data_IF_380657592046
#
_entry.id   IF_380657592046
#
_cell.length_a   1.000
_cell.length_b   1.000
_cell.length_c   1.000
_cell.angle_alpha   90.00
_cell.angle_beta   90.00
_cell.angle_gamma   90.00
#
_symmetry.space_group_name_H-M   'P 1'
#
loop_
_entity.id
_entity.type
_entity.pdbx_description
1 polymer ?
#
# COMPACT_ATOMS: atom_id res chain seq x y z
N UNK A 1 12.13 31.22 -12.71
CA UNK A 1 12.64 29.92 -12.46
C UNK A 1 11.03 29.10 -12.67
N UNK A 2 11.19 28.28 -14.04
CA UNK A 2 9.94 27.96 -14.72
C UNK A 2 9.26 26.61 -13.73
N UNK A 3 7.98 26.57 -13.14
CA UNK A 3 7.54 25.37 -12.62
C UNK A 3 7.93 24.05 -14.15
N UNK A 4 8.79 23.24 -13.76
CA UNK A 4 8.61 21.88 -14.54
C UNK A 4 7.22 21.35 -13.68
N UNK A 5 6.00 21.28 -14.16
CA UNK A 5 4.90 20.22 -14.15
C UNK A 5 5.43 19.01 -14.38
N UNK A 6 6.02 18.34 -13.58
CA UNK A 6 6.32 16.62 -13.90
C UNK A 6 5.40 16.18 -14.11
N UNK A 7 4.85 15.55 -14.90
CA UNK A 7 3.44 14.72 -15.72
C UNK A 7 4.05 13.50 -14.92
N UNK A 8 2.58 13.32 -14.13
CA UNK A 8 1.97 12.20 -14.37
C UNK A 8 2.00 11.02 -13.88
N UNK A 9 2.41 10.91 -12.11
CA UNK A 9 1.95 9.99 -11.13
C UNK A 9 1.56 10.57 -10.19
N UNK A 10 -0.11 10.15 -10.34
CA UNK A 10 -0.99 9.92 -8.83
C UNK A 10 -1.26 8.35 -8.73
N UNK A 11 -0.42 7.79 -7.83
CA UNK A 11 -0.69 6.29 -7.06
C UNK A 11 -2.10 6.04 -6.57
N UNK A 12 -2.79 5.17 -6.65
CA UNK A 12 -3.56 4.30 -5.93
C UNK A 12 -3.09 3.44 -5.45
N UNK A 13 -2.43 3.07 -4.18
CA UNK A 13 -2.09 2.09 -3.45
C UNK A 13 -3.34 1.20 -3.13
N UNK A 14 -3.66 -0.24 -3.03
CA UNK A 14 -4.77 -0.86 -2.89
C UNK A 14 -4.36 -1.95 -2.06
N UNK A 15 -3.65 -2.11 -0.87
CA UNK A 15 -3.85 -3.37 -0.23
C UNK A 15 -4.77 -4.44 0.07
N UNK A 16 -4.90 -5.25 -0.73
CA UNK A 16 -5.52 -6.74 -1.05
C UNK A 16 -5.28 -7.86 -0.73
N UNK A 17 -6.04 -8.78 -1.14
CA UNK A 17 -5.89 -10.05 -0.78
C UNK A 17 -7.28 -10.77 -0.11
N UNK A 18 -7.16 -12.35 -0.40
CA UNK A 18 -8.08 -12.67 0.39
C UNK A 18 -8.39 -13.07 1.73
N UNK A 19 -7.24 -13.13 2.22
CA UNK A 19 -7.05 -14.06 3.40
C UNK A 19 -6.97 -12.86 4.81
N UNK A 20 -7.64 -13.13 6.13
CA UNK A 20 -7.41 -13.00 7.14
C UNK A 20 -5.68 -12.70 7.61
N UNK A 21 -5.58 -11.62 8.04
CA UNK A 21 -3.96 -11.36 8.89
C UNK A 21 -2.82 -11.80 7.96
N UNK A 22 -2.94 -11.23 6.20
CA UNK A 22 -1.94 -11.36 5.84
C UNK A 22 -1.06 -10.39 5.56
N UNK A 23 -1.48 -8.97 6.48
CA UNK A 23 -0.39 -8.07 6.37
C UNK A 23 -1.04 -6.66 5.91
N UNK A 24 -1.99 -6.69 5.10
CA UNK A 24 -2.75 -5.23 4.01
C UNK A 24 -2.49 -4.28 4.68
N UNK A 25 -3.05 -4.26 6.23
CA UNK A 25 -3.20 -2.90 6.93
C UNK A 25 -1.36 -2.16 7.65
N UNK A 26 -0.62 -3.27 7.55
CA UNK A 26 1.08 -3.36 7.87
C UNK A 26 1.12 -2.49 6.63
N UNK A 27 0.82 -3.02 5.43
CA UNK A 27 1.83 -2.55 3.79
C UNK A 27 0.81 -1.56 3.38
N UNK A 28 -0.27 -0.75 3.69
CA UNK A 28 -1.30 0.48 3.84
C UNK A 28 -0.65 1.56 4.86
N UNK A 29 -0.26 1.30 5.80
CA UNK A 29 0.49 1.91 7.07
C UNK A 29 1.91 2.51 6.50
N UNK A 30 2.42 1.56 5.75
CA UNK A 30 4.14 1.66 5.77
C UNK A 30 3.89 2.23 4.28
N UNK A 31 3.19 2.39 3.46
CA UNK A 31 3.20 3.24 2.54
C UNK A 31 2.61 4.85 2.68
N UNK A 32 1.70 4.49 3.82
CA UNK A 32 1.25 6.22 3.85
C UNK A 32 2.82 6.50 4.55
N UNK A 33 2.85 6.00 5.85
CA UNK A 33 3.92 6.82 6.24
C UNK A 33 5.49 6.53 5.52
N UNK A 34 6.20 6.15 4.85
CA UNK A 34 6.75 6.85 3.60
C UNK A 34 6.22 7.74 2.62
N UNK A 35 5.09 7.90 2.47
CA UNK A 35 4.63 9.28 1.98
C UNK A 35 4.55 10.41 2.82
N UNK A 36 4.56 10.07 3.76
CA UNK A 36 4.41 11.13 5.15
C UNK A 36 6.24 11.42 5.42
N UNK A 37 6.60 10.48 5.63
CA UNK A 37 8.26 10.93 5.69
C UNK A 37 8.82 11.64 4.05
N UNK A 38 8.20 11.23 2.83
CA UNK A 38 8.58 12.36 1.96
C UNK A 38 8.23 13.70 2.47
N UNK A 39 7.20 14.13 2.72
CA UNK A 39 6.83 15.09 3.14
C UNK A 39 5.40 15.85 2.21
N UNK A 40 4.57 14.44 1.55
CA UNK A 40 3.25 14.21 1.02
C UNK A 40 2.10 13.89 2.23
N UNK A 41 1.01 14.28 2.01
CA UNK A 41 -0.57 14.16 2.75
C UNK A 41 -1.06 13.26 1.96
N UNK A 42 -1.05 12.08 2.00
CA UNK A 42 -1.82 10.95 0.99
C UNK A 42 -3.70 10.50 1.56
N UNK A 43 -3.82 10.13 0.60
CA UNK A 43 -5.30 10.29 1.39
C UNK A 43 -5.53 9.10 1.79
N UNK A 44 -5.82 8.48 2.74
CA UNK A 44 -6.31 7.02 3.46
C UNK A 44 -7.43 6.67 3.58
N UNK A 45 -7.75 5.33 3.62
CA UNK A 45 -9.08 4.64 3.52
C UNK A 45 -8.87 3.37 3.83
N UNK A 46 -9.47 3.12 5.11
CA UNK A 46 -9.70 2.09 5.68
C UNK A 46 -11.01 1.33 5.94
N UNK A 47 -11.14 0.35 4.72
CA UNK A 47 -12.67 -0.43 4.43
C UNK A 47 -12.27 -1.59 5.21
N UNK A 48 -12.33 -1.32 6.25
CA UNK A 48 -13.02 -2.33 7.39
C UNK A 48 -14.17 -1.59 8.51
N UNK A 49 -15.03 -1.18 8.34
CA UNK A 49 -15.90 -1.03 9.12
C UNK A 49 -16.40 -1.30 11.01
N UNK A 50 -15.23 -2.85 10.81
CA UNK A 50 -15.79 -2.97 11.90
C UNK A 50 -14.58 -3.20 12.58
N UNK A 51 -13.20 -3.12 12.22
CA UNK A 51 -12.07 -3.11 13.04
C UNK A 51 -11.31 -2.33 11.97
N UNK A 52 -11.22 -0.75 12.29
CA UNK A 52 -10.62 0.32 11.43
C UNK A 52 -8.73 0.31 11.98
N UNK A 53 -8.22 -0.59 11.79
CA UNK A 53 -6.74 -0.58 12.33
C UNK A 53 -6.27 0.47 11.85
N UNK A 54 -5.99 0.70 10.56
CA UNK A 54 -5.28 1.49 10.15
C UNK A 54 -6.07 3.04 10.31
N UNK A 55 -6.97 3.35 10.52
CA UNK A 55 -7.91 4.57 11.07
C UNK A 55 -7.04 4.84 12.50
N UNK A 56 -7.43 3.90 13.42
CA UNK A 56 -6.44 3.73 14.45
C UNK A 56 -5.28 4.14 14.91
N UNK A 57 -4.13 3.42 14.05
CA UNK A 57 -2.51 3.15 13.81
C UNK A 57 -2.26 4.87 13.26
N UNK A 58 -3.15 5.56 12.57
CA UNK A 58 -3.12 6.71 12.03
C UNK A 58 -3.78 8.10 12.51
N UNK A 59 -3.72 7.81 14.02
CA UNK A 59 -4.86 9.17 14.65
C UNK A 59 -5.94 9.69 14.01
N UNK A 60 -6.51 8.43 12.92
CA UNK A 60 -7.93 8.85 12.92
C UNK A 60 -7.59 9.63 11.18
N UNK A 61 -6.58 9.40 10.87
CA UNK A 61 -6.50 10.33 9.46
C UNK A 61 -6.91 9.46 7.91
N UNK A 62 -6.94 8.16 8.63
CA UNK A 62 -7.37 7.10 7.16
C UNK A 62 -9.11 7.59 7.82
N UNK A 63 -10.45 7.53 6.47
CA UNK A 63 -11.07 7.32 5.68
C UNK A 63 -12.19 6.12 6.42
N UNK A 64 -12.75 6.26 7.42
CA UNK A 64 -13.50 5.05 7.60
C UNK A 64 -14.78 4.41 6.63
N UNK A 65 -14.46 2.94 5.80
CA UNK A 65 -15.34 3.06 4.58
C UNK A 65 -16.18 1.62 5.08
N UNK A 66 -17.28 1.81 4.72
CA UNK A 66 -18.12 0.19 4.68
C UNK A 66 -19.10 0.46 3.03
N UNK A 67 -17.95 -0.69 2.47
CA UNK A 67 -18.95 -0.87 0.83
C UNK A 67 -19.92 -1.58 0.87
N UNK A 68 -20.76 -1.96 2.07
CA UNK A 68 -22.10 -2.26 2.09
C UNK A 68 -23.08 -1.13 1.69
N UNK A 69 -22.97 0.16 1.73
CA UNK A 69 -23.87 1.43 1.96
C UNK A 69 -23.07 2.06 0.58
N UNK A 70 -24.24 2.72 -0.04
CA UNK A 70 -23.70 3.44 -1.27
C UNK A 70 -23.01 4.76 -0.99
N UNK A 71 -23.43 5.43 0.37
CA UNK A 71 -22.64 6.28 1.00
C UNK A 71 -20.72 6.11 0.92
N UNK A 72 -20.34 4.56 1.28
CA UNK A 72 -19.54 4.47 1.65
C UNK A 72 -18.79 3.96 0.33
N UNK A 73 -19.51 3.23 -0.65
CA UNK A 73 -19.70 3.06 -1.79
C UNK A 73 -18.51 4.41 -2.77
N UNK A 74 -19.80 5.35 -3.01
CA UNK A 74 -19.21 7.01 -3.58
C UNK A 74 -18.51 7.54 -2.58
N UNK A 75 -17.95 7.42 -1.42
CA UNK A 75 -17.09 7.82 -0.37
C UNK A 75 -15.45 7.51 -1.19
N UNK A 76 -15.26 5.84 -0.88
CA UNK A 76 -14.22 5.12 -1.90
C UNK A 76 -13.61 5.85 -3.17
N UNK A 77 -14.78 5.66 -4.27
CA UNK A 77 -14.39 5.91 -5.38
C UNK A 77 -14.20 7.00 -6.23
N UNK A 78 -15.12 7.70 -5.46
CA UNK A 78 -14.86 9.60 -5.93
C UNK A 78 -13.77 9.93 -5.10
N UNK A 79 -13.31 9.64 -4.05
CA UNK A 79 -12.15 9.74 -3.07
C UNK A 79 -11.04 9.23 -3.91
N UNK A 80 -11.12 8.18 -4.33
CA UNK A 80 -10.02 7.38 -4.93
C UNK A 80 -9.65 8.43 -6.33
N UNK A 81 -10.50 9.37 -7.27
CA UNK A 81 -10.28 9.92 -8.57
C UNK A 81 -10.45 10.89 -8.30
N UNK A 82 -10.50 11.77 -6.95
CA UNK A 82 -10.72 13.71 -6.31
C UNK A 82 -9.07 14.08 -7.19
N UNK A 83 -9.27 14.88 -8.00
CA UNK A 83 -8.79 15.61 -8.38
C UNK A 83 -6.91 15.82 -7.52
N UNK A 84 -5.92 15.93 -7.74
CA UNK A 84 -5.24 16.03 -6.97
C UNK A 84 -3.78 15.47 -7.02
N UNK A 85 -2.65 15.49 -6.38
CA UNK A 85 -1.20 14.76 -6.46
C UNK A 85 -0.91 14.02 -5.24
N UNK A 86 -2.08 14.29 -4.51
CA UNK A 86 -1.75 13.15 -3.71
C UNK A 86 -1.65 11.58 -3.66
N UNK A 87 -0.68 10.66 -2.98
CA UNK A 87 -1.36 9.42 -2.92
C UNK A 87 -2.72 9.26 -2.63
N UNK A 88 -3.01 8.09 -2.95
CA UNK A 88 -4.28 7.37 -2.54
C UNK A 88 -3.71 5.86 -1.64
N UNK A 89 -4.35 5.50 -0.56
CA UNK A 89 -4.23 4.23 0.35
C UNK A 89 -5.51 3.84 0.54
N UNK A 90 -5.79 2.45 -0.02
CA UNK A 90 -6.89 1.79 0.52
C UNK A 90 -6.21 0.47 1.20
N UNK A 91 -6.87 0.41 2.66
CA UNK A 91 -6.61 -1.07 3.35
C UNK A 91 -8.26 -1.56 3.10
N UNK A 92 -7.96 -2.86 2.43
CA UNK A 92 -9.01 -3.48 1.90
C UNK A 92 -9.22 -4.29 3.04
N UNK A 93 -10.48 -4.90 3.39
CA UNK A 93 -10.73 -5.67 4.48
C UNK A 93 -11.00 -7.07 3.40
N UNK A 94 -10.38 -8.53 4.18
CA UNK A 94 -10.49 -9.29 3.20
C UNK A 94 -12.14 -10.14 2.71
N UNK A 95 -13.15 -9.21 3.93
CA UNK A 95 -14.25 -9.55 3.79
C UNK A 95 -15.04 -8.77 2.50
N UNK A 96 -13.97 -7.57 2.25
CA UNK A 96 -14.72 -6.63 1.43
C UNK A 96 -14.03 -6.93 0.05
N UNK A 97 -12.75 -7.58 -0.20
CA UNK A 97 -12.09 -8.42 -1.27
C UNK A 97 -12.82 -8.56 -2.45
N UNK A 98 -13.83 -9.53 -2.39
CA UNK A 98 -14.97 -9.83 -3.63
C UNK A 98 -15.70 -8.96 -3.79
N UNK A 99 -16.40 -7.85 -3.43
CA UNK A 99 -16.99 -6.96 -3.20
C UNK A 99 -16.79 -5.99 -4.04
N UNK A 100 -15.38 -5.52 -3.58
CA UNK A 100 -14.39 -4.48 -3.75
C UNK A 100 -14.33 -4.80 -5.19
N UNK A 101 -13.02 -5.80 -5.46
CA UNK A 101 -13.41 -6.24 -6.87
C UNK A 101 -15.03 -5.94 -7.86
N UNK A 102 -15.88 -6.63 -7.56
CA UNK A 102 -17.37 -6.50 -8.41
C UNK A 102 -17.56 -5.48 -8.71
N UNK A 103 -17.29 -4.05 -7.62
CA UNK A 103 -17.46 -2.81 -7.94
C UNK A 103 -16.38 -2.23 -8.84
N UNK A 104 -15.45 -2.18 -8.80
CA UNK A 104 -13.93 -2.08 -9.53
C UNK A 104 -14.54 -2.68 -11.24
N UNK A 105 -14.98 -3.83 -11.22
CA UNK A 105 -15.05 -4.35 -12.56
C UNK A 105 -16.59 -3.37 -13.38
N UNK A 106 -17.77 -3.29 -12.72
CA UNK A 106 -19.17 -2.86 -12.52
C UNK A 106 -18.69 -1.68 -12.99
N UNK A 107 -17.94 -0.56 -12.39
CA UNK A 107 -17.37 0.69 -12.80
C UNK A 107 -16.68 0.97 -14.01
N UNK A 108 -15.87 -0.20 -14.27
CA UNK A 108 -14.51 -0.04 -15.41
C UNK A 108 -13.68 1.03 -14.65
N UNK A 109 -13.29 0.78 -13.70
CA UNK A 109 -12.59 2.18 -12.74
C UNK A 109 -11.41 2.17 -12.54
N UNK A 110 -10.69 0.91 -13.18
CA UNK A 110 -9.24 0.44 -13.60
C UNK A 110 -9.37 1.47 -14.84
N UNK A 111 -10.23 1.59 -15.74
CA UNK A 111 -10.32 2.12 -17.22
C UNK A 111 -9.85 3.86 -17.17
N UNK A 112 -10.99 4.26 -16.21
CA UNK A 112 -11.42 5.71 -15.61
C UNK A 112 -10.55 5.82 -14.73
N UNK A 113 -9.70 5.54 -13.85
CA UNK A 113 -8.29 6.03 -13.20
C UNK A 113 -6.85 5.95 -14.42
N UNK A 114 -7.08 5.44 -15.24
CA UNK A 114 -6.30 5.36 -16.22
C UNK A 114 -6.10 6.68 -16.99
N UNK A 115 -7.47 6.42 -17.14
CA UNK A 115 -7.77 8.13 -18.40
C UNK A 115 -7.43 9.17 -17.59
N UNK A 116 -7.61 9.45 -16.40
CA UNK A 116 -7.23 10.63 -15.44
C UNK A 116 -6.01 10.42 -14.87
N UNK A 117 -5.37 9.89 -15.18
CA UNK A 117 -3.41 10.14 -14.80
C UNK A 117 -3.28 9.62 -13.44
N UNK A 118 -4.43 8.89 -12.90
CA UNK A 118 -4.13 7.86 -11.99
C UNK A 118 -3.25 6.46 -12.27
N UNK A 119 -2.50 5.63 -11.22
CA UNK A 119 -2.05 4.64 -11.57
C UNK A 119 -2.42 3.43 -10.13
N UNK A 120 -3.33 2.35 -10.59
CA UNK A 120 -3.71 1.73 -10.01
C UNK A 120 -2.05 0.35 -9.80
N UNK A 121 -2.18 0.38 -8.10
CA UNK A 121 -0.98 -0.28 -7.67
C UNK A 121 -1.76 -1.34 -6.40
N UNK A 122 -2.17 -2.83 -6.69
CA UNK A 122 -2.62 -3.57 -6.25
C UNK A 122 -1.49 -4.27 -5.60
N UNK A 123 -1.23 -3.66 -3.90
CA UNK A 123 -0.66 -5.00 -3.04
C UNK A 123 -1.37 -6.06 -2.93
N UNK A 124 -0.68 -7.24 -3.84
CA UNK A 124 -1.55 -8.69 -2.97
C UNK A 124 -0.72 -9.09 -2.08
N UNK A 125 -1.40 -9.68 -0.88
CA UNK A 125 -0.97 -10.37 0.23
C UNK A 125 -1.73 -11.73 0.48
N UNK A 126 -0.89 -12.65 0.44
CA UNK A 126 -0.95 -14.35 0.53
C UNK A 126 -0.04 -15.17 1.64
N UNK A 127 -0.10 -16.27 1.89
CA UNK A 127 0.24 -16.87 2.79
C UNK A 127 1.64 -17.95 2.03
N UNK A 128 1.39 -18.27 0.69
CA UNK A 128 2.48 -19.06 -0.32
C UNK A 128 2.01 -18.84 -1.19
N UNK A 129 3.44 -19.22 -2.20
CA UNK A 129 3.59 -18.25 -3.25
C UNK A 129 2.70 -18.74 -4.47
N UNK A 130 2.30 -20.46 -4.16
CA UNK A 130 1.27 -21.02 -5.24
C UNK A 130 0.03 -20.17 -5.12
N UNK A 131 -0.58 -19.99 -3.94
CA UNK A 131 -1.68 -19.07 -3.99
C UNK A 131 -1.44 -17.55 -4.42
N UNK A 132 -0.61 -17.05 -4.34
CA UNK A 132 -0.28 -15.61 -4.60
C UNK A 132 0.17 -15.34 -6.49
N UNK A 133 0.55 -16.70 -7.17
CA UNK A 133 1.13 -16.95 -8.36
C UNK A 133 -0.93 -17.32 -9.22
N UNK A 134 -1.80 -17.58 -8.20
CA UNK A 134 -3.20 -18.10 -9.07
C UNK A 134 -3.43 -17.02 -8.57
N UNK A 135 -3.62 -16.26 -7.58
CA UNK A 135 -4.25 -14.85 -7.26
C UNK A 135 -4.19 -13.36 -7.99
N UNK A 136 -2.52 -13.77 -8.72
CA UNK A 136 -1.94 -12.48 -9.09
C UNK A 136 -2.66 -12.64 -10.70
N UNK A 137 -2.73 -13.69 -11.23
CA UNK A 137 -3.27 -14.10 -12.42
C UNK A 137 -4.87 -13.58 -12.52
N UNK A 138 -5.40 -14.00 -11.62
CA UNK A 138 -7.03 -14.01 -11.67
C UNK A 138 -7.09 -11.88 -11.23
N UNK A 139 -5.92 -11.52 -10.75
CA UNK A 139 -6.27 -9.77 -10.35
C UNK A 139 -6.06 -9.27 -11.71
N UNK A 140 -4.86 -9.91 -12.52
CA UNK A 140 -4.73 -9.31 -13.48
C UNK A 140 -5.49 -9.20 -15.01
N UNK A 141 -6.26 -10.21 -14.64
CA UNK A 141 -7.39 -10.35 -15.90
C UNK A 141 -8.76 -9.90 -15.47
N UNK A 142 -8.90 -9.81 -14.43
CA UNK A 142 -10.00 -8.63 -13.80
C UNK A 142 -9.80 -7.36 -13.72
N UNK A 143 -9.04 -6.87 -13.38
CA UNK A 143 -8.80 -5.75 -12.73
C UNK A 143 -7.30 -5.12 -13.64
N UNK A 144 -7.58 -4.72 -15.15
CA UNK A 144 -7.01 -3.89 -16.31
C UNK A 144 -6.95 -2.41 -16.56
N UNK A 145 -6.52 -1.23 -16.88
CA UNK A 145 -5.07 -1.19 -16.47
C UNK A 145 -4.89 -1.32 -14.91
N UNK A 146 -4.29 -2.43 -14.13
CA UNK A 146 -3.45 -1.99 -13.06
C UNK A 146 -2.15 -2.83 -12.59
N UNK A 147 -1.25 -2.25 -12.28
CA UNK A 147 -0.12 -3.01 -11.74
C UNK A 147 -0.57 -4.07 -10.04
N UNK A 148 0.05 -4.94 -10.61
CA UNK A 148 -0.21 -6.19 -9.24
C UNK A 148 1.24 -6.37 -9.05
N UNK A 149 1.13 -5.70 -7.45
CA UNK A 149 2.45 -6.37 -6.82
C UNK A 149 2.56 -7.38 -5.84
N UNK A 150 2.82 -8.62 -5.79
CA UNK A 150 2.57 -9.49 -4.92
C UNK A 150 3.85 -8.80 -3.75
N UNK A 151 3.35 -9.06 -2.84
CA UNK A 151 3.69 -8.75 -1.07
C UNK A 151 3.94 -9.81 -0.55
N UNK A 152 5.35 -9.88 -0.11
CA UNK A 152 6.18 -11.44 0.68
C UNK A 152 6.19 -10.84 1.75
N UNK A 153 5.80 -11.17 2.69
CA UNK A 153 5.72 -10.64 3.87
C UNK A 153 6.35 -11.88 4.60
N UNK A 154 8.19 -11.63 5.17
CA UNK A 154 8.40 -12.56 5.93
C UNK A 154 8.10 -12.86 7.29
N UNK A 155 6.80 -12.34 7.96
CA UNK A 155 5.96 -12.72 9.11
C UNK A 155 4.90 -13.95 8.78
N UNK A 156 4.86 -14.06 7.50
CA UNK A 156 3.48 -14.84 7.08
C UNK A 156 3.68 -16.04 6.13
N UNK A 157 4.48 -15.44 5.19
CA UNK A 157 4.74 -16.59 4.03
C UNK A 157 6.17 -17.04 4.04
N UNK A 158 5.66 -18.47 4.36
CA UNK A 158 6.44 -19.56 4.00
C UNK A 158 7.45 -19.64 3.31
N UNK A 159 9.03 -19.46 3.56
CA UNK A 159 9.97 -19.70 2.39
C UNK A 159 10.31 -18.46 1.39
N UNK A 160 10.36 -17.35 2.29
CA UNK A 160 11.39 -15.83 1.87
C UNK A 160 12.84 -16.44 1.23
N UNK A 161 12.86 -17.54 0.57
CA UNK A 161 14.27 -17.90 -0.22
C UNK A 161 14.48 -16.66 -1.67
N UNK A 162 15.10 -17.57 -2.12
CA UNK A 162 15.24 -17.38 -3.64
C UNK A 162 13.90 -17.40 -4.40
N UNK A 163 12.70 -17.51 -4.04
CA UNK A 163 11.93 -17.87 -4.57
C UNK A 163 10.98 -16.12 -4.64
N UNK A 164 11.77 -14.90 -4.40
CA UNK A 164 11.72 -13.83 -4.85
C UNK A 164 11.42 -13.53 -6.43
N UNK A 165 12.11 -14.45 -6.96
CA UNK A 165 12.60 -14.36 -8.64
C UNK A 165 11.47 -14.68 -9.28
N UNK A 166 10.38 -15.25 -9.10
CA UNK A 166 9.19 -15.77 -9.39
C UNK A 166 8.16 -15.00 -10.07
N UNK A 167 8.28 -13.52 -9.39
CA UNK A 167 6.84 -12.23 -9.49
C UNK A 167 7.88 -11.64 -10.22
N UNK A 168 7.47 -11.05 -11.55
CA UNK A 168 7.94 -9.74 -12.14
C UNK A 168 7.99 -8.38 -11.49
N UNK A 169 7.21 -8.16 -10.37
CA UNK A 169 6.64 -7.01 -9.66
C UNK A 169 6.76 -7.72 -8.02
N UNK A 170 7.58 -7.31 -7.21
CA UNK A 170 7.25 -7.64 -5.64
C UNK A 170 8.33 -6.68 -4.55
N UNK A 171 7.39 -6.57 -3.53
CA UNK A 171 7.93 -6.26 -2.05
C UNK A 171 8.16 -7.28 -1.33
N UNK A 172 9.19 -6.84 -0.74
CA UNK A 172 9.39 -7.76 0.70
C UNK A 172 9.25 -6.98 1.70
N UNK A 173 8.82 -7.38 2.54
CA UNK A 173 8.58 -7.23 4.44
C UNK A 173 9.41 -8.08 5.09
N UNK A 174 10.42 -7.24 5.33
CA UNK A 174 11.35 -8.29 6.27
C UNK A 174 10.89 -8.67 7.50
N UNK A 175 11.45 -9.45 8.26
CA UNK A 175 10.51 -9.91 10.04
C UNK A 175 11.88 -8.92 10.73
N UNK A 176 10.59 -7.93 11.11
CA UNK A 176 11.15 -7.39 12.55
C UNK A 176 11.23 -7.93 13.87
N UNK A 177 11.90 -7.35 14.75
CA UNK A 177 12.06 -8.15 16.12
C UNK A 177 10.69 -7.87 16.88
N UNK A 178 9.99 -9.02 17.19
CA UNK A 178 8.89 -9.08 17.63
C UNK A 178 8.90 -8.18 19.17
N UNK A 179 9.88 -7.69 19.82
CA UNK A 179 10.41 -7.02 20.97
C UNK A 179 10.24 -5.72 20.37
N UNK A 180 10.29 -4.59 19.28
CA UNK A 180 10.33 -3.82 18.60
C UNK A 180 8.97 -3.41 18.52
N UNK A 181 8.04 -4.27 17.64
CA UNK A 181 6.65 -4.12 17.51
C UNK A 181 5.71 -3.93 19.02
N UNK A 182 6.12 -4.54 19.70
CA UNK A 182 5.50 -5.02 21.31
C UNK A 182 5.70 -3.76 22.16
N UNK A 183 7.03 -2.72 21.74
CA UNK A 183 7.40 -1.48 22.21
C UNK A 183 6.83 -0.84 21.95
N UNK A 184 6.36 -0.34 20.34
CA UNK A 184 5.58 0.48 19.33
C UNK A 184 4.26 0.27 20.14
N UNK A 185 3.98 -1.09 20.33
CA UNK A 185 2.16 -0.94 20.43
C UNK A 185 2.10 -0.34 21.87
N UNK A 186 2.61 -0.79 22.34
CA UNK A 186 2.68 -0.62 24.31
C UNK A 186 2.78 0.95 24.47
N UNK A 187 3.45 1.45 23.57
CA UNK A 187 3.74 3.10 23.21
C UNK A 187 2.90 4.15 22.76
N UNK A 188 2.22 3.21 21.76
CA UNK A 188 1.13 3.73 21.05
C UNK A 188 2.13 4.54 20.09
N UNK A 189 2.85 4.07 19.30
CA UNK A 189 4.00 5.30 18.40
C UNK A 189 4.09 5.09 17.33
N UNK A 190 3.57 5.87 16.05
CA UNK A 190 4.31 5.73 14.85
C UNK A 190 5.31 4.40 14.25
N UNK A 191 5.68 4.45 13.39
CA UNK A 191 6.65 3.62 12.75
C UNK A 191 8.17 4.38 12.76
N UNK A 192 7.62 5.69 11.91
CA UNK A 192 8.44 6.34 11.46
C UNK A 192 8.52 7.37 13.25
N UNK A 193 7.71 7.32 14.40
CA UNK A 193 8.01 7.84 15.16
C UNK A 193 8.78 7.28 16.11
N UNK A 194 8.93 5.98 16.09
CA UNK A 194 9.68 5.04 16.65
C UNK A 194 10.92 5.32 16.65
N UNK A 195 11.61 5.88 15.39
CA UNK A 195 12.78 6.21 14.79
C UNK A 195 13.30 7.56 15.61
N UNK A 196 12.38 8.29 16.30
CA UNK A 196 12.70 9.58 16.50
C UNK A 196 13.59 9.24 17.94
N UNK A 197 14.66 10.33 18.47
CA UNK A 197 15.31 10.60 19.36
C UNK A 197 14.73 10.87 20.35
N UNK A 198 14.02 11.90 20.33
CA UNK A 198 13.31 11.97 22.02
C UNK A 198 11.81 11.48 22.54
N UNK A 199 11.67 11.22 21.34
CA UNK A 199 10.02 10.58 21.26
C UNK A 199 9.37 9.45 21.19
N UNK A 200 10.90 9.14 20.55
CA UNK A 200 10.25 7.58 19.46
C UNK A 200 11.12 6.50 20.67
N UNK A 201 11.58 5.14 20.11
CA UNK A 201 11.90 4.14 21.28
C UNK A 201 13.41 4.48 22.29
N UNK A 202 12.81 3.90 23.24
CA UNK A 202 14.07 4.24 24.34
C UNK A 202 15.35 3.72 23.93
N UNK A 203 15.34 2.78 23.16
CA UNK A 203 16.32 1.81 22.90
C UNK A 203 17.03 2.18 21.59
N UNK A 204 18.80 3.10 22.08
CA UNK A 204 19.03 3.15 20.31
C UNK A 204 19.52 2.02 19.54
N UNK A 205 19.72 1.15 19.93
CA UNK A 205 19.68 -0.04 18.90
C UNK A 205 18.51 -0.55 18.38
N UNK A 206 17.16 -0.85 19.05
CA UNK A 206 15.91 -0.87 18.67
C UNK A 206 15.41 0.27 17.37
N UNK A 207 15.77 1.55 17.85
CA UNK A 207 15.86 2.74 17.32
C UNK A 207 16.24 2.48 15.54
N UNK A 208 18.01 2.08 15.60
CA UNK A 208 18.69 1.71 14.36
C UNK A 208 18.07 0.73 14.06
N UNK A 209 17.90 -0.23 14.56
CA UNK A 209 17.29 -1.71 13.66
C UNK A 209 15.64 -1.07 13.37
N UNK A 210 14.94 -0.75 13.56
CA UNK A 210 13.91 0.18 13.31
C UNK A 210 13.88 0.88 11.64
N UNK A 211 15.09 1.83 12.15
CA UNK A 211 15.63 2.43 10.71
C UNK A 211 15.74 1.96 9.31
N UNK A 212 16.53 0.90 10.09
CA UNK A 212 17.23 0.09 9.01
C UNK A 212 16.30 -0.73 8.09
N UNK A 213 15.14 -1.32 9.02
CA UNK A 213 13.54 -1.90 8.54
C UNK A 213 13.08 -0.84 7.65
N UNK A 214 12.98 0.17 7.83
CA UNK A 214 12.03 1.25 7.45
C UNK A 214 12.61 1.35 6.11
N UNK A 215 13.80 1.86 6.38
CA UNK A 215 14.56 2.08 5.10
C UNK A 215 15.42 1.19 4.12
N UNK A 216 14.80 -0.05 4.16
CA UNK A 216 15.01 -1.18 2.78
C UNK A 216 13.72 -1.35 2.58
N UNK A 217 12.02 -0.79 3.10
CA UNK A 217 10.80 -0.99 2.56
C UNK A 217 11.02 0.09 1.77
N UNK A 218 11.00 1.24 2.64
CA UNK A 218 11.07 2.77 1.79
C UNK A 218 11.84 2.47 0.38
N UNK A 219 12.91 2.02 0.32
CA UNK A 219 13.95 2.15 -1.07
C UNK A 219 12.96 1.52 -2.45
N UNK A 220 12.14 0.20 -1.53
CA UNK A 220 11.37 -0.66 -2.42
C UNK A 220 9.86 0.15 -2.90
N UNK A 221 9.35 1.13 -1.98
CA UNK A 221 8.44 1.84 -2.50
C UNK A 221 9.15 2.80 -3.38
N UNK A 222 10.02 3.46 -3.05
CA UNK A 222 10.68 4.75 -3.92
C UNK A 222 10.96 4.29 -5.32
N UNK A 223 11.82 3.28 -5.33
CA UNK A 223 12.12 2.42 -6.94
C UNK A 223 10.36 1.98 -7.69
N UNK A 224 9.34 1.96 -7.10
CA UNK A 224 7.87 1.63 -7.42
C UNK A 224 7.95 2.87 -8.09
N UNK A 225 7.90 3.99 -7.31
CA UNK A 225 7.28 5.34 -7.60
C UNK A 225 8.30 5.82 -9.13
N UNK A 226 9.67 5.63 -9.12
CA UNK A 226 10.65 5.72 -9.87
C UNK A 226 10.46 4.76 -11.37
N UNK A 227 10.18 3.56 -11.37
CA UNK A 227 9.87 2.75 -12.33
C UNK A 227 8.89 3.32 -13.28
N UNK A 228 8.10 4.30 -12.54
CA UNK A 228 6.31 4.92 -13.25
C UNK A 228 6.68 5.86 -14.05
N UNK A 229 7.66 6.52 -12.80
CA UNK A 229 8.14 7.93 -13.53
C UNK A 229 8.90 8.36 -14.67
N UNK A 230 9.79 6.97 -14.84
CA UNK A 230 10.34 6.16 -15.90
C UNK A 230 10.58 5.71 -17.10
N UNK A 231 9.13 4.86 -17.05
CA UNK A 231 8.22 4.50 -18.00
C UNK A 231 7.49 5.08 -18.46
N UNK A 232 7.25 6.37 -17.54
CA UNK A 232 6.08 7.64 -18.59
C UNK A 232 7.18 8.39 -19.66
N UNK A 233 8.64 8.26 -19.21
CA UNK A 233 9.65 9.05 -20.29
C UNK A 233 9.99 7.87 -21.33
N UNK A 234 8.81 7.06 -21.86
CA UNK A 234 9.12 6.27 -22.72
C UNK A 234 9.84 7.50 -24.18
N UNK A 235 10.94 7.33 -24.54
CA UNK A 235 11.42 7.98 -25.45
C UNK A 235 10.66 7.69 -26.72
N UNK A 236 10.31 9.10 -27.60
CA UNK A 236 10.09 9.03 -28.91
C UNK A 236 11.01 9.01 -29.89
N UNK A 237 11.65 8.07 -30.65
CA UNK A 237 12.15 8.38 -31.57
C UNK A 237 11.88 8.25 -32.64
N UNK A 238 11.88 9.97 -33.42
CA UNK A 238 11.08 10.23 -34.62
C UNK A 238 11.33 10.04 -35.36
#
# INVERSE_FOLDING_TARGET
>A
MRHVVMSGWTPIFIACGPLANAGKTLSARLFLEFCRASGRSPLAFDVNPHDAELAAATSGAAHIVNLSTTAGQMRLFEGMLQAGPEARVVDLWHGSYEPFLDLMEQMEFASEAALRDFRLVLLLHGRSLEDLDIQAEQLRARINPAETIVVLNEHICESAGPSFARFEHSLSIPVLAPSILQQLARMRLGLVEGIDAERGLPSMVARSCLRDWLTQIFAQFHCIELRHRLGATTFNPG
#
